data_IF_930140635186
#
_entry.id   IF_930140635186
#
_cell.length_a   1.000
_cell.length_b   1.000
_cell.length_c   1.000
_cell.angle_alpha   90.00
_cell.angle_beta   90.00
_cell.angle_gamma   90.00
#
_symmetry.space_group_name_H-M   'P 1'
#
loop_
_entity.id
_entity.type
_entity.pdbx_description
1 polymer ?
#
# COMPACT_ATOMS: atom_id res chain seq x y z
N UNK A 1 -15.52 31.28 -19.35
CA UNK A 1 -14.58 31.97 -18.18
C UNK A 1 -14.56 30.85 -17.09
N UNK A 2 -13.60 30.40 -17.03
CA UNK A 2 -13.27 28.69 -16.61
C UNK A 2 -13.21 29.27 -14.81
N UNK A 3 -14.50 29.41 -14.26
CA UNK A 3 -13.89 29.46 -12.75
C UNK A 3 -13.03 28.50 -12.27
N UNK A 4 -11.20 28.55 -12.06
CA UNK A 4 -10.48 27.73 -11.15
C UNK A 4 -11.25 27.51 -9.82
N UNK A 5 -12.15 27.22 -9.66
CA UNK A 5 -12.10 26.52 -7.84
C UNK A 5 -11.41 26.37 -7.43
N UNK A 6 -10.57 26.54 -6.42
CA UNK A 6 -9.22 25.73 -5.79
C UNK A 6 -10.01 24.42 -5.38
N UNK A 7 -9.19 23.71 -5.40
CA UNK A 7 -9.94 21.93 -4.66
C UNK A 7 -9.97 22.55 -3.26
N UNK A 8 -10.90 21.72 -3.01
CA UNK A 8 -11.36 21.52 -1.49
C UNK A 8 -9.59 21.07 -0.77
N UNK A 9 -9.13 21.74 0.40
CA UNK A 9 -7.96 21.33 0.64
C UNK A 9 -8.34 19.95 1.35
N UNK A 10 -9.72 19.36 1.58
CA UNK A 10 -10.00 17.88 1.63
C UNK A 10 -9.62 16.78 0.71
N UNK A 11 -10.35 17.55 -0.66
CA UNK A 11 -10.11 16.92 -1.91
C UNK A 11 -8.56 16.86 -2.13
N UNK A 12 -7.97 17.58 -2.30
CA UNK A 12 -6.46 17.86 -2.53
C UNK A 12 -5.58 16.74 -1.41
N UNK A 13 -5.83 16.75 -0.52
CA UNK A 13 -5.38 15.70 0.89
C UNK A 13 -5.84 14.39 0.36
N UNK A 14 -7.19 14.06 0.09
CA UNK A 14 -7.13 12.22 -0.38
C UNK A 14 -6.73 11.98 -1.70
N UNK A 15 -6.39 13.24 -2.72
CA UNK A 15 -6.08 13.03 -3.81
C UNK A 15 -4.21 12.55 -3.50
N UNK A 16 -3.63 13.51 -2.90
CA UNK A 16 -2.15 13.06 -2.49
C UNK A 16 -1.63 11.93 -1.46
N UNK A 17 -2.80 11.51 -1.21
CA UNK A 17 -2.72 10.15 -0.06
C UNK A 17 -3.08 9.46 -0.50
N UNK A 18 -3.70 9.07 -2.19
CA UNK A 18 -4.19 7.83 -2.75
C UNK A 18 -2.72 7.81 -3.55
N UNK A 19 -2.25 8.89 -4.12
CA UNK A 19 -1.16 9.28 -4.85
C UNK A 19 0.35 8.63 -4.28
N UNK A 20 0.19 8.76 -2.94
CA UNK A 20 1.21 8.23 -1.80
C UNK A 20 1.35 7.04 -1.60
N UNK A 21 0.19 6.25 -1.78
CA UNK A 21 -0.36 4.53 -1.68
C UNK A 21 0.32 4.20 -3.29
N UNK A 22 -0.35 4.45 -4.50
CA UNK A 22 -0.08 4.36 -5.37
C UNK A 22 1.29 4.09 -5.28
N UNK A 23 2.43 5.00 -5.02
CA UNK A 23 3.41 5.46 -5.54
C UNK A 23 4.31 4.23 -4.41
N UNK A 24 4.13 4.02 -3.18
CA UNK A 24 5.08 3.22 -2.26
C UNK A 24 4.17 1.66 -2.92
N UNK A 25 3.08 1.61 -3.64
CA UNK A 25 2.89 -0.20 -4.29
C UNK A 25 3.60 -0.05 -5.30
N UNK A 26 3.36 0.84 -6.06
CA UNK A 26 4.51 0.72 -7.66
C UNK A 26 5.81 0.98 -7.03
N UNK A 27 6.51 1.45 -6.52
CA UNK A 27 7.65 1.53 -5.95
C UNK A 27 8.28 -0.05 -5.45
N UNK A 28 7.24 -0.97 -4.75
CA UNK A 28 7.59 -2.17 -4.14
C UNK A 28 7.49 -2.97 -5.20
N UNK A 29 7.05 -2.92 -6.18
CA UNK A 29 7.06 -3.68 -7.65
C UNK A 29 8.10 -3.44 -8.51
N UNK A 30 8.59 -2.29 -8.88
CA UNK A 30 9.85 -1.95 -9.10
C UNK A 30 10.67 -2.76 -8.58
N UNK A 31 10.79 -2.99 -7.07
CA UNK A 31 12.12 -3.61 -6.34
C UNK A 31 11.61 -4.85 -7.10
N UNK A 32 10.47 -5.83 -6.86
CA UNK A 32 9.78 -7.14 -7.07
C UNK A 32 10.30 -7.77 -8.56
N UNK A 33 10.42 -6.66 -9.66
CA UNK A 33 10.54 -7.12 -11.01
C UNK A 33 11.87 -6.93 -11.55
N UNK A 34 12.62 -5.68 -10.44
CA UNK A 34 13.60 -5.20 -11.23
C UNK A 34 14.54 -5.69 -10.64
N UNK A 35 14.78 -5.56 -9.19
CA UNK A 35 16.05 -6.13 -8.71
C UNK A 35 15.91 -7.46 -8.23
N UNK A 36 14.54 -8.42 -8.38
CA UNK A 36 14.26 -9.11 -8.21
C UNK A 36 14.45 -10.30 -6.85
N UNK A 37 14.00 -9.21 -5.63
CA UNK A 37 14.04 -9.56 -4.35
C UNK A 37 12.27 -10.13 -4.16
N UNK A 38 12.27 -11.17 -3.85
CA UNK A 38 10.68 -11.70 -3.21
C UNK A 38 10.19 -10.78 -2.39
N UNK A 39 8.94 -10.82 -2.05
CA UNK A 39 8.58 -10.42 -1.18
C UNK A 39 8.40 -11.22 0.24
N UNK A 40 8.61 -10.84 1.37
CA UNK A 40 8.70 -11.90 2.84
C UNK A 40 6.99 -11.92 3.06
N UNK A 41 6.72 -12.99 3.61
CA UNK A 41 5.07 -12.97 4.35
C UNK A 41 4.49 -11.53 5.09
N UNK A 42 5.49 -11.00 5.77
CA UNK A 42 5.25 -9.96 6.62
C UNK A 42 5.63 -8.35 5.64
N UNK A 43 6.02 -8.34 4.64
CA UNK A 43 5.89 -7.40 3.64
C UNK A 43 4.43 -7.57 2.74
N UNK A 44 4.04 -8.93 2.52
CA UNK A 44 2.95 -8.96 1.58
C UNK A 44 1.33 -8.32 2.78
N UNK A 45 1.82 -8.60 4.08
CA UNK A 45 0.69 -8.26 4.91
C UNK A 45 0.95 -6.58 5.13
N UNK A 46 1.98 -5.90 5.25
CA UNK A 46 2.10 -4.95 4.93
C UNK A 46 1.66 -4.03 3.91
N UNK A 47 1.68 -4.62 2.26
CA UNK A 47 1.15 -4.13 1.47
C UNK A 47 -0.51 -4.39 1.34
N UNK A 48 -0.79 -4.91 1.79
CA UNK A 48 -2.48 -5.17 2.31
C UNK A 48 -3.10 -4.13 3.21
N UNK A 49 -2.21 -3.44 4.20
CA UNK A 49 -2.60 -2.92 5.13
C UNK A 49 -2.74 -1.46 4.13
N UNK A 50 -1.57 -1.18 3.03
CA UNK A 50 -1.78 -0.21 2.44
C UNK A 50 -2.92 0.04 0.98
N UNK A 51 -3.09 -1.22 0.76
CA UNK A 51 -3.99 -1.68 -0.10
C UNK A 51 -5.75 -1.11 0.66
N UNK A 52 -6.21 -1.47 1.99
CA UNK A 52 -7.29 -1.37 2.57
C UNK A 52 -7.45 0.32 2.89
N UNK A 53 -6.33 1.21 3.28
CA UNK A 53 -6.03 2.32 3.37
C UNK A 53 -6.25 3.08 1.72
N UNK A 54 -6.03 2.57 0.98
CA UNK A 54 -6.06 2.77 -0.41
C UNK A 54 -7.86 3.07 -1.02
N UNK A 55 -8.47 1.67 -0.24
CA UNK A 55 -10.14 1.00 -0.55
C UNK A 55 -10.72 2.39 0.15
N UNK A 56 -10.34 2.79 1.56
CA UNK A 56 -11.10 3.80 1.99
C UNK A 56 -10.80 5.35 1.99
N UNK A 57 -9.78 5.71 1.33
CA UNK A 57 -9.51 6.90 0.40
C UNK A 57 -10.22 6.65 -0.62
N UNK A 58 -10.24 5.68 -1.52
CA UNK A 58 -11.14 6.02 -2.59
C UNK A 58 -12.61 5.82 -2.22
N UNK A 59 -13.18 5.32 -1.70
CA UNK A 59 -14.70 5.62 -1.11
C UNK A 59 -14.73 7.52 -0.95
N UNK A 60 -13.82 7.56 -0.33
CA UNK A 60 -13.78 8.99 0.32
C UNK A 60 -13.86 10.01 -1.42
N UNK A 61 -12.89 9.48 -2.06
CA UNK A 61 -13.07 10.28 -3.27
C UNK A 61 -14.47 9.94 -4.54
N UNK A 62 -14.99 9.15 -4.09
CA UNK A 62 -16.35 8.38 -5.11
C UNK A 62 -17.93 9.16 -4.31
N UNK A 63 -17.74 8.68 -3.43
CA UNK A 63 -18.66 8.57 -2.37
C UNK A 63 -18.81 9.75 -1.06
N UNK A 64 -18.03 10.76 -1.35
CA UNK A 64 -17.64 11.94 -0.26
C UNK A 64 -17.08 12.04 0.67
N UNK A 65 -16.87 12.44 2.09
CA UNK A 65 -16.03 12.69 2.95
C UNK A 65 -16.96 11.94 4.20
N UNK A 66 -16.88 10.96 4.55
CA UNK A 66 -17.72 10.42 5.86
C UNK A 66 -16.57 9.97 7.05
N UNK A 67 -16.71 10.15 7.96
CA UNK A 67 -15.69 10.01 8.96
C UNK A 67 -15.32 8.38 9.18
N UNK A 68 -16.48 6.98 8.77
CA UNK A 68 -16.36 6.14 8.49
C UNK A 68 -15.20 5.56 7.75
N UNK A 69 -15.27 6.15 6.75
CA UNK A 69 -13.95 6.12 5.39
C UNK A 69 -12.83 5.93 5.96
N UNK A 70 -12.50 7.62 6.76
CA UNK A 70 -11.29 8.10 7.36
C UNK A 70 -11.13 7.04 8.74
N UNK A 71 -12.19 6.73 9.13
CA UNK A 71 -12.13 5.54 10.23
C UNK A 71 -11.21 4.05 10.21
N UNK A 72 -11.25 3.65 8.81
CA UNK A 72 -11.23 2.73 8.12
C UNK A 72 -9.43 2.99 7.79
N UNK A 73 -10.23 4.05 7.20
CA UNK A 73 -8.01 3.99 6.47
C UNK A 73 -7.07 4.25 7.76
N UNK A 74 -7.48 4.97 9.01
CA UNK A 74 -6.82 4.96 9.83
C UNK A 74 -6.57 3.42 10.56
N UNK A 75 -7.38 3.23 11.09
CA UNK A 75 -7.21 1.43 11.28
C UNK A 75 -7.09 0.65 10.81
N UNK A 76 -6.79 0.71 9.34
CA UNK A 76 -6.07 -0.42 8.07
C UNK A 76 -4.50 0.48 8.34
N UNK A 77 -4.59 1.18 8.54
CA UNK A 77 -2.86 2.22 8.67
C UNK A 77 -2.40 1.94 10.03
N UNK A 78 -3.03 1.70 10.98
CA UNK A 78 -2.53 0.92 12.67
C UNK A 78 -2.47 -0.24 12.57
N UNK A 79 -2.99 -1.47 11.59
CA UNK A 79 -2.20 -2.12 11.40
C UNK A 79 -1.61 -2.67 10.89
N UNK A 80 -1.39 -2.08 9.26
CA UNK A 80 0.11 -1.94 8.75
C UNK A 80 1.20 -1.38 9.95
N UNK A 81 1.08 -0.74 10.41
CA UNK A 81 2.22 0.11 11.40
C UNK A 81 2.38 -1.18 12.45
N UNK A 82 1.66 -1.44 12.95
CA UNK A 82 2.03 -2.41 13.91
C UNK A 82 2.97 -3.54 13.35
N UNK A 83 2.46 -3.95 11.84
CA UNK A 83 3.19 -5.69 11.16
C UNK A 83 4.96 -4.79 10.73
N UNK A 84 4.88 -3.67 10.41
CA UNK A 84 5.87 -3.32 10.15
C UNK A 84 6.91 -2.70 11.21
N UNK A 85 6.34 -2.35 12.07
CA UNK A 85 7.01 -2.36 13.71
C UNK A 85 7.26 -3.84 14.09
N UNK A 86 6.55 -4.79 13.97
CA UNK A 86 7.09 -6.31 14.20
C UNK A 86 8.37 -6.69 13.40
N UNK A 87 8.30 -6.29 11.96
CA UNK A 87 9.25 -6.36 11.88
C UNK A 87 10.37 -5.67 11.43
N UNK A 88 10.57 -4.90 12.00
CA UNK A 88 11.24 -4.19 12.51
C UNK A 88 12.35 -4.30 13.73
N UNK A 89 11.62 -4.76 14.90
CA UNK A 89 11.75 -5.66 16.14
C UNK A 89 12.54 -6.82 15.86
N UNK A 90 12.01 -7.72 15.19
CA UNK A 90 12.54 -8.76 14.43
C UNK A 90 14.12 -8.97 14.23
N UNK A 91 14.45 -7.54 13.09
CA UNK A 91 15.52 -6.81 12.48
C UNK A 91 16.62 -6.09 13.39
N UNK A 92 16.25 -5.65 14.84
CA UNK A 92 17.11 -5.14 15.95
C UNK A 92 17.86 -5.33 16.48
N UNK A 93 18.37 -6.65 16.66
CA UNK A 93 19.70 -7.08 16.95
C UNK A 93 20.98 -6.76 16.10
N UNK A 94 22.16 -6.59 17.16
CA UNK A 94 23.27 -6.34 16.78
C UNK A 94 23.73 -7.48 15.69
N UNK A 95 24.22 -6.62 14.63
CA UNK A 95 24.82 -8.08 13.41
C UNK A 95 24.24 -8.74 12.72
N UNK A 96 22.49 -7.85 13.15
CA UNK A 96 21.56 -8.74 11.58
C UNK A 96 21.97 -8.25 10.46
N UNK A 97 21.79 -8.62 9.48
CA UNK A 97 21.43 -7.87 7.88
C UNK A 97 20.39 -7.10 7.45
N UNK A 98 19.35 -7.61 8.01
CA UNK A 98 17.89 -7.27 7.61
C UNK A 98 17.46 -8.16 6.38
N UNK A 99 16.23 -7.96 6.27
CA UNK A 99 14.98 -8.62 5.19
C UNK A 99 15.45 -7.32 3.85
N UNK A 100 16.10 -7.55 2.86
CA UNK A 100 16.20 -7.27 1.54
C UNK A 100 16.72 -5.92 1.52
N UNK A 101 17.06 -5.32 0.19
CA UNK A 101 18.41 -4.18 0.07
C UNK A 101 18.09 -2.93 0.74
N UNK A 102 18.69 -2.48 1.42
CA UNK A 102 17.99 -0.75 1.95
C UNK A 102 18.16 0.22 0.64
N UNK A 103 16.55 1.09 0.77
CA UNK A 103 16.27 2.12 -0.13
C UNK A 103 16.97 3.46 0.90
N UNK A 104 17.44 4.34 0.02
CA UNK A 104 18.19 5.34 0.56
C UNK A 104 18.62 5.00 2.33
N UNK A 105 19.46 4.26 2.56
CA UNK A 105 19.97 3.35 3.96
C UNK A 105 18.72 2.84 5.21
N UNK A 106 17.67 2.95 4.34
CA UNK A 106 16.42 2.40 5.55
C UNK A 106 16.37 0.73 4.72
N UNK A 107 15.81 0.09 5.43
CA UNK A 107 15.44 -1.05 4.68
C UNK A 107 13.37 -0.83 4.90
N UNK A 108 12.81 -1.46 4.22
CA UNK A 108 11.65 -1.69 2.91
C UNK A 108 10.51 -1.41 4.18
N UNK A 109 10.75 -1.92 5.63
CA UNK A 109 9.49 -2.44 6.48
C UNK A 109 9.99 -0.75 6.95
N UNK A 110 10.82 -0.64 6.91
CA UNK A 110 10.86 0.89 8.24
C UNK A 110 10.13 2.35 7.10
N UNK A 111 10.63 2.18 6.19
CA UNK A 111 9.86 3.05 5.02
C UNK A 111 8.32 2.74 5.11
N UNK A 112 7.93 1.16 5.47
CA UNK A 112 6.44 1.09 5.43
C UNK A 112 6.26 1.71 6.73
N UNK A 113 6.64 1.59 7.52
CA UNK A 113 6.26 2.17 8.97
C UNK A 113 6.09 3.73 8.86
N UNK A 114 7.01 4.28 8.49
CA UNK A 114 7.16 6.12 8.42
C UNK A 114 6.16 6.49 7.39
N UNK A 115 5.74 5.75 5.65
CA UNK A 115 4.51 5.54 5.18
C UNK A 115 3.44 6.11 5.93
N UNK A 116 3.16 4.76 6.71
CA UNK A 116 1.99 4.44 7.65
C UNK A 116 1.37 5.74 8.44
N UNK A 117 2.66 6.07 8.91
CA UNK A 117 2.38 6.55 9.94
C UNK A 117 2.14 8.37 9.40
N UNK A 118 2.73 8.32 8.11
CA UNK A 118 2.08 9.52 7.64
C UNK A 118 0.97 9.68 7.53
N UNK A 119 0.93 8.58 6.58
CA UNK A 119 -0.81 8.57 6.12
C UNK A 119 -1.64 8.09 7.07
N UNK A 120 -1.57 7.92 8.03
CA UNK A 120 -2.63 7.91 9.40
C UNK A 120 -2.80 9.75 9.84
N UNK A 121 -1.54 10.17 9.90
CA UNK A 121 -1.53 11.27 10.47
C UNK A 121 -2.33 12.70 9.82
N UNK A 122 -1.92 11.93 8.17
CA UNK A 122 -2.82 12.72 7.49
C UNK A 122 -4.09 12.66 7.24
N UNK A 123 -4.61 11.43 7.09
CA UNK A 123 -6.00 10.95 7.31
C UNK A 123 -6.85 11.41 8.35
N UNK A 124 -6.31 11.59 9.76
CA UNK A 124 -6.57 12.43 11.28
C UNK A 124 -6.70 14.04 11.00
N UNK A 125 -5.91 14.54 10.20
CA UNK A 125 -5.84 15.86 9.63
C UNK A 125 -7.32 15.92 8.71
N UNK A 126 -7.12 15.42 7.85
CA UNK A 126 -8.06 15.23 7.00
C UNK A 126 -9.65 15.39 8.16
N UNK A 127 -9.97 14.55 8.55
CA UNK A 127 -10.70 13.74 9.32
C UNK A 127 -11.31 15.40 10.26
N UNK A 128 -10.38 15.87 10.69
CA UNK A 128 -10.77 17.33 11.43
C UNK A 128 -11.19 18.58 10.97
N UNK A 129 -10.59 18.39 9.51
CA UNK A 129 -11.63 19.54 8.12
C UNK A 129 -12.74 19.67 8.20
N UNK A 130 -13.49 21.00 8.34
CA UNK A 130 -14.72 20.58 8.00
C UNK A 130 -15.17 20.04 6.40
N UNK A 131 -16.26 19.52 6.70
CA UNK A 131 -16.65 18.73 5.16
C UNK A 131 -16.72 19.30 3.90
N UNK A 132 -15.61 19.42 3.44
CA UNK A 132 -15.39 19.72 1.94
C UNK A 132 -16.20 19.10 0.93
N UNK A 133 -16.45 19.67 -0.51
CA UNK A 133 -16.64 18.87 -1.27
C UNK A 133 -15.43 17.94 -1.70
N UNK A 134 -15.09 16.48 -1.21
CA UNK A 134 -13.73 15.52 -1.39
C UNK A 134 -14.82 14.80 -2.77
N UNK A 135 -15.51 15.14 -3.09
CA UNK A 135 -16.04 13.81 -4.62
C UNK A 135 -15.99 14.78 -5.49
N UNK A 136 -14.67 13.35 -6.47
CA UNK A 136 -14.11 14.07 -7.31
C UNK A 136 -14.30 13.04 -8.51
N UNK A 137 -14.76 13.45 -9.58
CA UNK A 137 -14.85 12.83 -10.98
C UNK A 137 -13.90 13.34 -11.70
N UNK A 138 -13.20 14.23 -11.71
CA UNK A 138 -11.55 14.66 -12.23
C UNK A 138 -11.44 13.12 -12.94
N UNK A 139 -10.45 13.88 -14.27
CA UNK A 139 -9.79 12.74 -15.08
C UNK A 139 -8.35 12.49 -13.91
N UNK A 140 -7.92 13.29 -13.38
CA UNK A 140 -6.69 12.80 -12.47
C UNK A 140 -7.11 12.01 -11.32
N UNK A 141 -8.54 12.56 -10.83
CA UNK A 141 -9.00 11.54 -9.70
C UNK A 141 -9.36 10.05 -10.08
N UNK A 142 -9.69 9.99 -11.61
CA UNK A 142 -10.44 8.55 -11.99
C UNK A 142 -9.02 8.14 -12.68
N UNK A 143 -8.15 8.63 -12.82
CA UNK A 143 -6.14 7.69 -13.37
C UNK A 143 -5.93 7.34 -11.76
N UNK A 144 -6.14 8.28 -11.08
CA UNK A 144 -5.55 7.78 -9.81
C UNK A 144 -5.97 6.16 -8.99
N UNK A 145 -7.34 6.14 -9.10
CA UNK A 145 -8.29 5.26 -8.51
C UNK A 145 -8.14 3.90 -9.73
N UNK A 146 -7.95 4.11 -10.87
CA UNK A 146 -7.70 3.38 -12.15
C UNK A 146 -6.36 2.72 -11.54
N UNK A 147 -5.33 2.95 -11.44
CA UNK A 147 -3.76 2.72 -11.06
C UNK A 147 -4.27 2.03 -9.95
N UNK A 148 -4.46 2.56 -9.07
CA UNK A 148 -4.86 1.89 -7.57
C UNK A 148 -5.67 0.71 -7.85
N UNK A 149 -6.45 0.56 -8.48
CA UNK A 149 -7.19 -0.59 -8.70
C UNK A 149 -6.26 -1.96 -9.32
N UNK A 150 -5.71 -1.35 -10.65
CA UNK A 150 -4.65 -2.37 -11.28
C UNK A 150 -3.20 -2.88 -10.23
N UNK A 151 -2.80 -2.24 -9.11
CA UNK A 151 -2.17 -2.10 -8.49
C UNK A 151 -2.69 -3.09 -7.07
N UNK A 152 -3.60 -3.50 -7.05
CA UNK A 152 -4.33 -4.46 -5.78
C UNK A 152 -4.31 -5.47 -6.96
N UNK A 153 -4.55 -5.58 -8.43
CA UNK A 153 -4.95 -6.93 -9.06
C UNK A 153 -3.77 -7.30 -8.90
N UNK A 154 -2.36 -6.54 -9.44
CA UNK A 154 -0.98 -6.99 -9.76
C UNK A 154 -0.54 -8.18 -8.59
N UNK A 155 -0.97 -6.92 -6.87
CA UNK A 155 -0.83 -7.56 -5.57
C UNK A 155 -1.32 -8.82 -5.53
N UNK A 156 -2.56 -8.99 -5.98
CA UNK A 156 -2.87 -10.18 -5.54
C UNK A 156 -2.89 -11.63 -6.63
N UNK A 157 -2.39 -11.53 -7.89
CA UNK A 157 -2.15 -12.13 -8.74
C UNK A 157 -0.70 -12.57 -8.29
N UNK A 158 0.68 -11.61 -7.82
CA UNK A 158 2.02 -11.48 -7.67
C UNK A 158 1.67 -12.32 -5.83
N UNK A 159 1.10 -12.03 -4.91
CA UNK A 159 0.79 -13.15 -4.18
C UNK A 159 0.43 -14.61 -4.34
N UNK A 160 -0.55 -14.96 -5.06
CA UNK A 160 -0.80 -15.98 -5.65
C UNK A 160 0.24 -16.74 -6.59
N UNK A 161 1.11 -16.11 -7.37
CA UNK A 161 2.01 -16.79 -7.85
C UNK A 161 2.95 -17.01 -7.28
N UNK A 162 3.15 -16.35 -5.46
CA UNK A 162 4.39 -16.85 -4.86
C UNK A 162 3.96 -18.13 -3.80
N UNK A 163 2.69 -17.45 -3.00
CA UNK A 163 2.64 -18.54 -2.22
C UNK A 163 1.68 -19.81 -2.50
N UNK A 164 1.22 -19.23 -3.64
CA UNK A 164 -0.23 -20.35 -4.34
C UNK A 164 -1.40 -20.67 -3.23
N UNK A 165 -2.03 -21.27 -3.18
CA UNK A 165 -2.99 -21.96 -1.99
C UNK A 165 -2.62 -21.87 -0.40
N UNK A 166 -1.22 -22.02 -0.21
CA UNK A 166 -0.45 -22.79 1.05
C UNK A 166 0.10 -21.02 1.28
N UNK A 167 0.51 -21.36 2.54
CA UNK A 167 1.40 -20.70 3.22
C UNK A 167 2.21 -20.25 2.68
N UNK A 168 3.02 -18.82 2.38
CA UNK A 168 4.33 -18.31 2.03
C UNK A 168 5.75 -18.96 2.83
N UNK A 169 6.50 -19.21 2.20
CA UNK A 169 7.93 -19.25 2.63
C UNK A 169 8.43 -18.43 3.46
N UNK A 170 8.92 -18.21 4.62
CA UNK A 170 9.74 -17.19 5.16
C UNK A 170 10.70 -16.41 4.58
N UNK A 171 11.27 -16.61 4.20
CA UNK A 171 12.24 -16.02 2.81
C UNK A 171 12.19 -16.61 1.33
N UNK A 172 11.21 -16.08 0.55
CA UNK A 172 10.93 -16.85 -0.81
C UNK A 172 12.20 -16.60 -1.69
N UNK A 173 12.85 -17.34 -2.54
CA UNK A 173 14.15 -17.76 -3.28
C UNK A 173 13.05 -17.58 -4.92
N UNK A 174 12.21 -17.94 -4.62
CA UNK A 174 11.40 -18.77 -5.97
C UNK A 174 10.42 -18.51 -5.89
N UNK A 175 9.06 -18.60 -6.98
CA UNK A 175 7.76 -18.33 -6.92
C UNK A 175 7.26 -19.44 -7.15
N UNK A 176 7.04 -20.26 -5.45
CA UNK A 176 6.61 -21.69 -5.16
C UNK A 176 5.26 -22.12 -5.88
N UNK A 177 4.40 -21.25 -6.04
CA UNK A 177 2.95 -21.10 -6.36
C UNK A 177 3.06 -21.35 -7.88
N UNK A 178 4.08 -20.57 -8.78
CA UNK A 178 4.05 -21.00 -10.03
C UNK A 178 4.76 -22.12 -10.43
N UNK A 179 5.94 -23.00 -9.46
CA UNK A 179 6.58 -23.76 -9.84
C UNK A 179 5.24 -24.73 -9.83
N UNK A 180 4.79 -24.90 -8.49
CA UNK A 180 4.02 -25.66 -8.63
C UNK A 180 2.66 -26.27 -9.38
N UNK A 181 2.45 -25.15 -10.06
CA UNK A 181 1.39 -24.79 -11.25
C UNK A 181 2.05 -25.29 -12.56
N UNK A 182 3.33 -24.68 -12.22
CA UNK A 182 3.82 -25.87 -13.57
C UNK A 182 3.98 -27.14 -13.94
N UNK A 183 4.48 -27.78 -12.45
CA UNK A 183 4.39 -29.03 -12.19
C UNK A 183 3.12 -29.90 -12.39
N UNK A 184 1.91 -29.58 -12.16
CA UNK A 184 0.64 -29.47 -11.83
C UNK A 184 0.19 -29.68 -13.46
N UNK A 185 0.59 -28.69 -14.24
CA UNK A 185 -0.01 -28.80 -15.59
C UNK A 185 0.84 -29.19 -17.02
N UNK A 186 2.05 -29.26 -16.01
CA UNK A 186 3.14 -29.91 -17.37
C UNK A 186 3.17 -29.49 -18.33
N UNK A 187 4.14 -27.78 -18.36
CA UNK A 187 4.64 -26.95 -19.70
C UNK A 187 5.96 -25.84 -18.72
#
# INVERSE_FOLDING_TARGET
>A
MSKSNLPSLSLLGNQLSLLAIVGILSYAFVDQIYFGELPCPLCLMQRIGFVLMGFAIVLNLRFGAHSSHYGWAIFSGLVGMMISLRQIFLHIAPGDPGYGSPFLGLHFYTWAFVGALGLIGGQAILLMLPNGEVRSRSWFSNFLVVIFILLVFANLISTLAECGLGPCADNPVNYDGWTLLRFRFGF
#
